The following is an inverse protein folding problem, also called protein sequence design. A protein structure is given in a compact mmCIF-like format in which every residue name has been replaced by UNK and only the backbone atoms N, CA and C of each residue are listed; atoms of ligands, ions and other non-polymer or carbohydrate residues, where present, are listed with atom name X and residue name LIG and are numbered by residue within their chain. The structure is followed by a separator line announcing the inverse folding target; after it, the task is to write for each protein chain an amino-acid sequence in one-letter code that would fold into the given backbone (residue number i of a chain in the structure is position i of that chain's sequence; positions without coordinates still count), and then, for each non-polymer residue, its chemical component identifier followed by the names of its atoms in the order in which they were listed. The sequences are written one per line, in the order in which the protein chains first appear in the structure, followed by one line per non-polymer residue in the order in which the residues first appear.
data_IF_645140918017
#
_entry.id   IF_645140918017
#
_cell.length_a   1.000
_cell.length_b   1.000
_cell.length_c   1.000
_cell.angle_alpha   90.00
_cell.angle_beta   90.00
_cell.angle_gamma   90.00
#
_symmetry.space_group_name_H-M   'P 1'
#
loop_
_entity.id
_entity.type
_entity.pdbx_description
1 polymer ?
#
# COMPACT_ATOMS: atom_id res chain seq x y z
N UNK A 1 11.36 14.96 1.92
CA UNK A 1 10.44 16.13 3.25
C UNK A 1 9.45 15.37 3.87
N UNK A 2 9.11 16.15 5.23
CA UNK A 2 8.61 15.68 6.51
C UNK A 2 7.17 16.35 6.17
N UNK A 3 6.18 15.68 6.58
CA UNK A 3 4.99 16.36 6.60
C UNK A 3 4.14 15.57 7.91
N UNK A 4 3.54 16.49 8.75
CA UNK A 4 3.15 15.76 10.02
C UNK A 4 4.02 14.92 10.76
N UNK A 5 5.35 15.65 10.89
CA UNK A 5 6.60 14.79 11.06
C UNK A 5 6.81 13.18 10.54
N UNK A 6 6.31 13.07 9.63
CA UNK A 6 6.46 12.08 8.63
C UNK A 6 7.11 11.96 7.65
N UNK A 7 8.10 11.53 7.30
CA UNK A 7 8.67 10.95 5.74
C UNK A 7 7.86 11.07 4.94
N UNK A 8 7.81 11.67 4.37
CA UNK A 8 7.00 11.63 2.46
C UNK A 8 8.20 11.65 1.53
N UNK A 9 8.49 10.87 0.35
CA UNK A 9 9.24 10.69 -0.61
C UNK A 9 8.17 10.58 -1.78
N UNK A 10 8.14 11.88 -2.88
CA UNK A 10 7.70 11.78 -4.57
C UNK A 10 9.17 11.25 -5.11
N UNK A 11 9.05 9.90 -5.59
CA UNK A 11 9.85 10.22 -6.98
C UNK A 11 9.17 9.95 -8.12
N UNK A 12 9.96 10.02 -9.52
CA UNK A 12 9.99 10.28 -10.43
C UNK A 12 8.91 9.57 -11.36
N UNK A 13 8.81 8.15 -10.91
CA UNK A 13 7.41 7.26 -11.43
C UNK A 13 6.38 6.95 -10.64
N UNK A 14 6.19 8.29 -10.32
CA UNK A 14 4.58 8.65 -9.46
C UNK A 14 4.75 7.45 -8.30
N UNK A 15 5.43 7.38 -7.42
CA UNK A 15 6.08 6.46 -5.92
C UNK A 15 6.10 7.55 -4.95
N UNK A 16 4.38 7.43 -3.77
CA UNK A 16 4.64 8.41 -3.02
C UNK A 16 4.86 7.06 -1.76
N UNK A 17 5.72 7.73 -0.88
CA UNK A 17 6.24 6.76 0.47
C UNK A 17 5.82 7.65 1.71
N UNK A 18 4.83 7.20 2.52
CA UNK A 18 4.46 7.84 3.93
C UNK A 18 5.00 7.06 4.62
N UNK A 19 5.78 7.26 5.92
CA UNK A 19 5.91 6.43 7.11
C UNK A 19 7.48 6.66 7.97
N UNK A 20 7.38 5.94 9.21
CA UNK A 20 8.42 6.68 9.93
C UNK A 20 9.38 4.75 11.01
N UNK A 21 8.25 3.98 10.35
CA UNK A 21 8.51 3.00 11.03
C UNK A 21 10.27 2.68 10.55
N UNK A 22 10.69 1.82 11.76
CA UNK A 22 11.94 1.02 11.65
C UNK A 22 11.76 -0.23 10.74
N UNK A 23 12.59 -1.16 10.19
CA UNK A 23 12.95 -2.35 9.73
C UNK A 23 12.49 -3.17 10.72
N UNK A 24 12.96 -3.22 12.24
CA UNK A 24 12.92 -4.12 12.82
C UNK A 24 11.39 -4.12 13.43
N UNK A 25 10.76 -2.95 13.54
CA UNK A 25 9.30 -3.24 13.59
C UNK A 25 8.61 -3.81 12.42
N UNK A 26 9.14 -4.36 11.47
CA UNK A 26 8.56 -4.12 10.36
C UNK A 26 8.43 -5.63 10.30
N UNK A 27 9.65 -6.08 10.27
CA UNK A 27 9.73 -8.12 10.36
C UNK A 27 9.08 -8.73 11.13
N UNK A 28 8.64 -8.51 12.22
CA UNK A 28 7.23 -8.82 13.36
C UNK A 28 5.95 -9.01 12.87
N UNK A 29 5.75 -8.25 11.14
CA UNK A 29 4.64 -8.32 10.82
C UNK A 29 4.21 -8.52 9.21
N UNK A 30 3.70 -8.57 8.43
CA UNK A 30 3.78 -8.31 7.22
C UNK A 30 3.47 -7.14 6.49
N UNK A 31 3.97 -6.82 5.32
CA UNK A 31 3.52 -5.83 4.47
C UNK A 31 2.32 -6.24 3.33
N UNK A 32 1.34 -5.36 3.70
CA UNK A 32 0.12 -5.87 3.00
C UNK A 32 0.29 -4.63 1.60
N UNK A 33 0.16 -5.94 0.28
CA UNK A 33 0.50 -5.29 -0.72
C UNK A 33 -0.99 -5.58 -1.71
N UNK A 34 -1.92 -4.18 -2.07
CA UNK A 34 -3.23 -3.97 -2.67
C UNK A 34 -2.59 -3.92 -4.24
N UNK A 35 -3.25 -4.79 -4.70
CA UNK A 35 -3.01 -5.16 -6.59
C UNK A 35 -4.87 -4.80 -6.61
N UNK A 36 -4.99 -4.35 -7.76
CA UNK A 36 -6.32 -3.51 -8.08
C UNK A 36 -6.61 -4.83 -9.75
N UNK A 37 -5.20 -4.83 -10.54
CA UNK A 37 -5.41 -5.59 -12.04
C UNK A 37 -4.42 -6.72 -11.99
N UNK A 38 -4.52 -7.50 -12.66
CA UNK A 38 -3.72 -9.19 -12.70
C UNK A 38 -2.22 -8.78 -12.94
N UNK A 39 -2.43 -8.12 -14.48
CA UNK A 39 -1.37 -7.31 -14.99
C UNK A 39 -0.35 -6.18 -14.13
N UNK A 40 -0.69 -5.62 -13.26
CA UNK A 40 -0.28 -4.43 -12.57
C UNK A 40 0.48 -5.31 -11.37
N UNK A 41 1.65 -5.99 -11.13
CA UNK A 41 2.58 -6.70 -10.11
C UNK A 41 2.85 -5.63 -9.69
N UNK A 42 3.87 -6.18 -8.06
CA UNK A 42 4.90 -5.42 -7.38
C UNK A 42 6.27 -5.78 -8.15
N UNK A 43 6.26 -6.79 -8.96
CA UNK A 43 7.54 -6.69 -9.42
C UNK A 43 8.53 -6.79 -8.80
N UNK A 44 9.75 -5.26 -9.05
CA UNK A 44 10.91 -5.60 -8.41
C UNK A 44 10.25 -5.14 -6.32
N UNK A 45 9.52 -4.45 -6.16
CA UNK A 45 8.99 -4.19 -4.84
C UNK A 45 9.29 -5.09 -4.06
N UNK A 46 8.83 -6.93 -4.67
CA UNK A 46 9.07 -7.62 -4.18
C UNK A 46 10.44 -8.40 -3.63
N UNK A 47 11.06 -7.99 -4.75
CA UNK A 47 12.57 -8.52 -4.77
C UNK A 47 13.42 -7.75 -3.70
N UNK A 48 12.74 -6.33 -3.24
CA UNK A 48 13.01 -5.66 -2.13
C UNK A 48 12.77 -6.07 -0.96
N UNK A 49 12.06 -6.22 -1.14
CA UNK A 49 11.24 -6.95 0.50
C UNK A 49 11.51 -8.24 0.40
N UNK A 50 11.65 -9.19 -0.56
CA UNK A 50 12.77 -10.54 -0.13
C UNK A 50 14.07 -10.03 0.81
N UNK A 51 14.77 -9.33 0.08
CA UNK A 51 16.40 -8.60 0.38
C UNK A 51 16.18 -8.64 2.13
N UNK A 52 15.16 -7.48 2.17
CA UNK A 52 14.96 -7.05 3.77
C UNK A 52 14.44 -7.70 4.54
N UNK A 53 13.77 -9.43 4.19
CA UNK A 53 13.44 -10.11 5.14
C UNK A 53 11.93 -10.08 5.57
N UNK A 54 11.62 -8.99 5.20
CA UNK A 54 9.65 -9.05 5.15
C UNK A 54 9.17 -9.79 4.51
N UNK A 55 8.16 -10.08 5.16
CA UNK A 55 7.21 -10.68 4.69
C UNK A 55 5.93 -9.51 4.16
N UNK A 56 5.34 -10.20 3.04
CA UNK A 56 4.26 -9.81 2.31
C UNK A 56 3.09 -10.53 1.85
N UNK A 57 2.11 -10.08 1.84
CA UNK A 57 1.07 -10.53 1.24
C UNK A 57 0.04 -9.82 0.01
N UNK A 58 -0.49 -10.39 -0.74
CA UNK A 58 -0.36 -9.54 -2.21
C UNK A 58 -2.13 -9.71 -2.15
N UNK A 59 -3.32 -8.99 -2.18
CA UNK A 59 -4.54 -8.98 -2.27
C UNK A 59 -5.07 -8.11 -3.29
N UNK A 60 -6.06 -8.85 -3.99
CA UNK A 60 -6.75 -8.40 -4.76
C UNK A 60 -8.05 -7.27 -4.24
N UNK A 61 -8.40 -6.51 -4.42
CA UNK A 61 -9.08 -5.36 -3.72
C UNK A 61 -10.38 -4.73 -4.57
N UNK A 62 -10.04 -4.53 -5.99
CA UNK A 62 -10.92 -3.88 -6.42
C UNK A 62 -12.29 -4.27 -6.77
N UNK A 63 -12.35 -5.06 -7.21
CA UNK A 63 -13.71 -5.88 -7.04
C UNK A 63 -14.68 -5.84 -5.61
N UNK A 64 -13.75 -6.04 -4.51
CA UNK A 64 -14.49 -7.01 -3.49
C UNK A 64 -14.59 -5.62 -2.53
N UNK A 65 -15.95 -5.60 -2.25
CA UNK A 65 -17.21 -4.63 -1.49
C UNK A 65 -16.21 -5.18 0.10
N UNK A 66 -16.07 -6.28 0.59
CA UNK A 66 -15.23 -6.05 1.73
C UNK A 66 -14.36 -7.38 1.60
N UNK A 67 -12.99 -6.79 0.84
CA UNK A 67 -11.84 -7.31 1.27
C UNK A 67 -11.22 -8.28 2.06
N UNK A 68 -11.03 -9.71 2.36
CA UNK A 68 -10.06 -9.93 3.37
C UNK A 68 -9.20 -9.91 3.53
N UNK A 69 -8.72 -8.70 4.43
CA UNK A 69 -7.94 -7.79 5.01
C UNK A 69 -7.43 -8.53 6.43
N UNK A 70 -6.46 -9.06 6.94
CA UNK A 70 -5.67 -8.94 8.14
C UNK A 70 -5.73 -8.47 8.97
N UNK A 71 -5.98 -8.55 10.26
CA UNK A 71 -5.69 -7.42 10.97
C UNK A 71 -4.38 -6.19 11.08
N UNK A 72 -5.25 -5.26 11.16
CA UNK A 72 -4.51 -3.97 11.31
C UNK A 72 -3.34 -4.18 11.90
N UNK A 73 -3.30 -4.98 13.28
CA UNK A 73 -1.94 -5.14 14.08
C UNK A 73 -1.21 -5.94 13.59
N UNK A 74 -1.31 -6.78 12.76
CA UNK A 74 -0.33 -7.57 12.14
C UNK A 74 -0.14 -7.00 10.64
N UNK A 75 -0.56 -5.83 10.27
CA UNK A 75 0.38 -5.19 9.28
C UNK A 75 1.04 -3.45 9.66
N UNK A 76 2.48 -4.69 9.00
CA UNK A 76 3.62 -3.58 9.15
C UNK A 76 3.80 -2.25 8.26
N UNK A 77 2.69 -2.47 7.60
CA UNK A 77 3.26 -1.55 5.79
C UNK A 77 2.22 -1.77 4.34
N UNK A 78 2.05 -0.65 4.29
CA UNK A 78 0.49 -0.79 3.42
C UNK A 78 1.39 -0.54 1.67
N UNK A 79 1.44 -1.58 0.63
CA UNK A 79 2.07 -0.88 -0.74
C UNK A 79 0.70 -0.64 -1.84
N UNK A 80 0.38 -0.14 -2.44
CA UNK A 80 -1.00 0.53 -2.86
C UNK A 80 -0.45 0.25 -4.85
N UNK A 81 -0.76 -0.48 -5.29
CA UNK A 81 -0.20 -0.63 -6.83
C UNK A 81 -0.90 0.09 -7.67
N UNK A 82 -1.09 0.68 -8.70
CA UNK A 82 -1.96 1.56 -9.49
C UNK A 82 -2.77 0.73 -10.37
N UNK A 83 -3.86 1.42 -11.14
CA UNK A 83 -4.54 0.80 -11.94
C UNK A 83 -5.13 1.43 -12.96
N UNK A 84 -6.04 1.07 -13.74
CA UNK A 84 -6.70 2.12 -14.99
C UNK A 84 -8.17 3.02 -14.44
N UNK A 85 -8.04 2.31 -13.03
CA UNK A 85 -9.28 3.18 -12.31
C UNK A 85 -8.93 4.36 -12.05
N UNK A 86 -9.69 5.86 -11.52
CA UNK A 86 -9.47 6.55 -10.57
C UNK A 86 -9.96 6.24 -9.40
N UNK A 87 -8.91 7.03 -8.50
CA UNK A 87 -8.80 6.75 -6.91
C UNK A 87 -10.68 6.54 -6.32
N UNK A 88 -11.21 8.03 -7.00
CA UNK A 88 -12.62 7.90 -6.17
C UNK A 88 -13.38 7.21 -7.15
N UNK A 89 -13.59 5.74 -7.76
CA UNK A 89 -13.97 5.05 -8.63
C UNK A 89 -14.90 4.27 -7.44
N UNK A 90 -15.26 4.53 -6.65
CA UNK A 90 -15.61 3.45 -5.46
C UNK A 90 -17.17 2.76 -6.06
N UNK A 91 -17.73 3.50 -6.78
CA UNK A 91 -19.65 2.45 -7.47
C UNK A 91 -19.19 1.16 -8.49
N UNK A 92 -17.91 1.12 -8.75
CA UNK A 92 -17.21 0.34 -10.00
C UNK A 92 -16.56 -0.55 -9.32
N UNK A 93 -15.73 -0.27 -8.49
CA UNK A 93 -14.02 -0.59 -7.35
C UNK A 93 -14.67 -0.48 -6.20
N UNK A 94 -15.64 -1.43 -5.54
CA UNK A 94 -15.87 -1.49 -4.20
C UNK A 94 -14.97 -1.24 -3.27
N UNK A 95 -13.95 -1.94 -3.28
CA UNK A 95 -12.76 -2.16 -2.74
C UNK A 95 -11.77 -1.20 -3.11
N UNK A 96 -11.84 -0.25 -3.06
CA UNK A 96 -11.14 0.92 -3.51
C UNK A 96 -11.63 2.02 -2.03
N UNK A 97 -12.89 1.57 -1.40
CA UNK A 97 -13.05 2.23 -0.32
C UNK A 97 -12.28 1.63 0.98
N UNK A 98 -12.91 0.73 0.69
CA UNK A 98 -11.67 -0.31 1.98
C UNK A 98 -10.02 0.01 1.96
N UNK A 99 -9.66 -0.01 0.79
CA UNK A 99 -8.22 0.58 0.54
C UNK A 99 -7.62 1.93 1.24
N UNK A 100 -8.53 2.92 0.66
CA UNK A 100 -8.76 4.45 1.26
C UNK A 100 -8.73 4.24 2.26
N UNK A 101 -9.93 3.72 3.30
CA UNK A 101 -9.43 3.47 5.12
C UNK A 101 -8.35 3.15 5.40
N UNK A 102 -7.81 1.64 5.27
CA UNK A 102 -6.89 1.09 5.39
C UNK A 102 -5.49 1.61 5.19
N UNK A 103 -5.28 2.79 4.39
CA UNK A 103 -4.18 3.53 3.84
C UNK A 103 -4.35 5.03 4.75
N UNK A 104 -5.01 5.83 5.22
CA UNK A 104 -5.46 6.39 6.40
C UNK A 104 -4.86 6.05 7.61
N UNK A 105 -5.78 5.10 8.17
CA UNK A 105 -5.42 4.19 9.46
C UNK A 105 -3.93 4.24 9.58
N UNK A 106 -3.43 3.95 8.87
CA UNK A 106 -1.90 3.22 8.62
C UNK A 106 -1.18 4.67 8.44
N UNK A 107 -1.25 5.66 7.63
CA UNK A 107 -0.80 6.79 7.82
C UNK A 107 -0.72 7.47 9.33
N UNK A 108 -2.42 7.27 9.66
CA UNK A 108 -2.51 7.80 11.30
C UNK A 108 -1.98 7.75 12.41
N UNK A 109 -1.27 5.81 12.16
CA UNK A 109 -0.61 5.35 13.20
C UNK A 109 0.82 5.18 13.20
N UNK A 110 1.53 5.81 11.62
CA UNK A 110 2.87 5.85 11.01
C UNK A 110 3.32 4.61 10.74
N UNK A 111 2.42 3.56 10.13
CA UNK A 111 3.02 2.46 9.77
C UNK A 111 3.45 3.06 8.01
N UNK A 112 4.30 2.93 7.34
CA UNK A 112 4.67 3.01 5.88
C UNK A 112 3.76 3.03 5.12
N UNK A 113 3.22 3.79 3.88
CA UNK A 113 2.05 3.46 3.01
C UNK A 113 3.39 4.11 2.12
N UNK A 114 3.80 3.20 1.10
CA UNK A 114 4.00 3.30 -0.52
C UNK A 114 2.95 2.98 -1.45
N UNK A 115 2.40 4.26 -2.44
CA UNK A 115 1.82 4.11 -3.50
C UNK A 115 2.69 4.07 -4.54
N UNK A 116 2.10 3.25 -5.56
CA UNK A 116 2.29 3.09 -6.80
C UNK A 116 1.21 3.75 -7.97
N UNK A 117 1.53 4.99 -8.76
CA UNK A 117 0.61 5.87 -9.42
C UNK A 117 0.88 5.18 -11.34
N UNK A 118 -0.28 4.74 -11.59
CA UNK A 118 0.13 5.21 -13.34
C UNK A 118 -0.22 6.57 -13.72
N UNK A 119 1.16 7.28 -14.58
CA UNK A 119 1.30 7.82 -14.25
C UNK A 119 0.30 8.84 -15.60
N UNK A 120 -0.96 8.86 -15.20
CA UNK A 120 -1.44 9.74 -16.14
C UNK A 120 -3.10 9.59 -15.50
N UNK A 121 -3.20 9.30 -14.05
CA UNK A 121 -4.55 9.48 -13.66
C UNK A 121 -4.51 10.69 -12.57
#
# INVERSE_FOLDING_TARGET
MKMNGKTVFVGFVNIVYVGDATIERMTQSQVLILQHVPWERPGRILDSLDDLGLQYQIINVAKQKKPDLPDFGEVSGVVIMGGPMGALDYDKYPGLKAEAKLARAAVSVGKPVLGVCLGHQ
#
